data_IF_499540438794
#
_entry.id   IF_499540438794
#
_cell.length_a   1.000
_cell.length_b   1.000
_cell.length_c   1.000
_cell.angle_alpha   90.00
_cell.angle_beta   90.00
_cell.angle_gamma   90.00
#
_symmetry.space_group_name_H-M   'P 1'
#
loop_
_entity.id
_entity.type
_entity.pdbx_description
1 polymer ?
#
# COMPACT_ATOMS: atom_id res chain seq x y z
N UNK A 1 -25.33 -2.45 10.07
CA UNK A 1 -25.21 -0.97 10.64
C UNK A 1 -23.22 -1.04 10.72
N UNK A 2 -22.43 -1.44 11.93
CA UNK A 2 -21.09 -1.51 11.58
C UNK A 2 -20.44 -1.49 10.29
N UNK A 3 -20.79 -2.18 9.70
CA UNK A 3 -20.12 -2.57 8.26
C UNK A 3 -20.43 -1.05 7.08
N UNK A 4 -21.72 -0.55 7.25
CA UNK A 4 -22.41 0.46 6.45
C UNK A 4 -21.72 1.93 7.36
N UNK A 5 -21.01 1.71 8.06
CA UNK A 5 -20.35 2.63 8.72
C UNK A 5 -21.01 3.85 9.86
N UNK A 6 -22.43 3.08 9.59
CA UNK A 6 -23.52 4.44 10.65
C UNK A 6 -23.41 3.86 12.45
N UNK A 7 -22.66 3.25 12.42
CA UNK A 7 -22.44 2.78 14.04
C UNK A 7 -20.52 2.10 14.53
N UNK A 8 -20.42 2.98 15.28
CA UNK A 8 -18.56 2.68 15.40
C UNK A 8 -18.28 1.72 16.94
N UNK A 9 -18.43 0.71 16.71
CA UNK A 9 -17.90 0.00 18.37
C UNK A 9 -16.72 0.39 19.09
N UNK A 10 -16.94 0.84 20.24
CA UNK A 10 -15.85 0.97 20.90
C UNK A 10 -16.00 -0.04 22.04
N UNK A 11 -14.52 -0.28 22.28
CA UNK A 11 -14.20 -1.29 23.42
C UNK A 11 -13.06 -1.03 23.99
N UNK A 12 -12.96 -1.63 25.62
CA UNK A 12 -11.83 -0.95 26.31
C UNK A 12 -10.94 -1.97 27.08
N UNK A 13 -10.14 -1.63 26.73
CA UNK A 13 -8.81 -3.00 27.70
C UNK A 13 -7.85 -2.51 27.88
N UNK A 14 -6.81 -2.98 28.62
CA UNK A 14 -5.37 -2.82 28.78
C UNK A 14 -4.67 -3.67 28.34
N UNK A 15 -3.55 -3.68 27.34
CA UNK A 15 -2.43 -4.50 26.71
C UNK A 15 -1.51 -4.67 27.53
N UNK A 16 -1.07 -3.57 28.13
CA UNK A 16 -0.16 -3.75 28.96
C UNK A 16 -0.19 -4.77 30.54
N UNK A 17 -1.85 -4.99 30.60
CA UNK A 17 -1.92 -5.70 31.44
C UNK A 17 -2.65 -7.33 30.85
N UNK A 18 -2.75 -7.48 29.57
CA UNK A 18 -3.08 -8.71 28.76
C UNK A 18 -4.65 -8.50 28.99
N UNK A 19 -5.29 -7.30 29.66
CA UNK A 19 -6.66 -7.06 29.71
C UNK A 19 -7.69 -6.56 28.54
N UNK A 20 -8.87 -7.50 27.81
CA UNK A 20 -9.58 -7.09 26.73
C UNK A 20 -8.87 -7.04 25.44
N UNK A 21 -7.53 -7.81 25.05
CA UNK A 21 -7.20 -8.28 23.90
C UNK A 21 -7.64 -9.11 22.92
N UNK A 22 -8.16 -10.30 23.67
CA UNK A 22 -9.06 -11.37 22.70
C UNK A 22 -10.35 -10.43 22.24
N UNK A 23 -11.08 -9.74 22.93
CA UNK A 23 -12.52 -9.73 22.82
C UNK A 23 -12.12 -8.34 21.42
N UNK A 24 -10.65 -7.98 22.13
CA UNK A 24 -10.52 -6.74 20.56
C UNK A 24 -10.52 -7.09 19.30
N UNK A 25 -9.51 -8.52 19.32
CA UNK A 25 -9.40 -9.41 18.11
C UNK A 25 -10.57 -9.97 18.02
N UNK A 26 -11.49 -9.87 18.44
CA UNK A 26 -12.79 -10.91 17.98
C UNK A 26 -13.73 -9.38 17.48
N UNK A 27 -13.97 -8.65 17.86
CA UNK A 27 -14.68 -7.47 17.75
C UNK A 27 -13.58 -6.51 16.10
N UNK A 28 -12.60 -6.56 16.18
CA UNK A 28 -11.64 -6.81 14.64
C UNK A 28 -12.76 -7.87 13.45
N UNK A 29 -12.31 -8.79 14.03
CA UNK A 29 -13.02 -10.19 12.92
C UNK A 29 -14.43 -9.96 12.67
N UNK A 30 -15.21 -9.48 13.88
CA UNK A 30 -16.85 -9.30 13.58
C UNK A 30 -17.24 -7.96 12.96
N UNK A 31 -16.67 -7.09 13.21
CA UNK A 31 -16.67 -5.74 13.07
C UNK A 31 -16.37 -5.29 11.51
N UNK A 32 -14.93 -5.26 11.38
CA UNK A 32 -14.21 -4.53 9.94
C UNK A 32 -14.88 -5.35 8.77
N UNK A 33 -15.27 -4.80 7.95
CA UNK A 33 -15.43 -5.39 6.64
C UNK A 33 -14.39 -6.13 5.85
N UNK A 34 -14.66 -7.34 5.34
CA UNK A 34 -13.75 -8.17 4.49
C UNK A 34 -13.66 -7.31 3.33
N UNK A 35 -12.89 -7.38 2.21
CA UNK A 35 -12.42 -6.93 1.08
C UNK A 35 -13.75 -7.22 0.29
N UNK A 36 -14.80 -8.41 0.56
CA UNK A 36 -15.76 -8.52 -0.42
C UNK A 36 -17.05 -7.96 0.16
N UNK A 37 -17.12 -7.75 1.30
CA UNK A 37 -17.95 -6.76 1.78
C UNK A 37 -18.58 -4.91 1.63
N UNK A 38 -16.68 -4.69 0.89
CA UNK A 38 -16.97 -3.10 0.23
C UNK A 38 -17.50 -3.28 -1.23
N UNK A 39 -17.73 -2.02 -1.34
CA UNK A 39 -18.08 -1.72 -2.93
C UNK A 39 -16.72 -1.77 -3.80
N UNK A 40 -16.69 -1.92 -5.15
CA UNK A 40 -15.48 -2.40 -6.03
C UNK A 40 -14.90 -0.97 -5.77
N UNK A 41 -13.63 -0.68 -5.61
CA UNK A 41 -12.81 0.31 -5.89
C UNK A 41 -12.91 1.42 -7.12
N UNK A 42 -13.29 2.57 -7.29
CA UNK A 42 -13.22 3.28 -8.56
C UNK A 42 -11.56 4.02 -8.29
N UNK A 43 -11.76 4.48 -9.85
CA UNK A 43 -10.39 4.84 -10.30
C UNK A 43 -10.32 5.38 -11.63
N UNK A 44 -9.36 5.86 -12.21
CA UNK A 44 -9.64 6.79 -13.82
C UNK A 44 -8.72 6.30 -14.53
N UNK A 45 -9.14 5.95 -16.10
CA UNK A 45 -8.14 5.57 -17.00
C UNK A 45 -7.12 6.23 -17.18
N UNK A 46 -6.04 6.26 -16.81
CA UNK A 46 -5.23 8.12 -17.58
C UNK A 46 -5.35 8.06 -19.04
N UNK A 47 -5.60 7.41 -20.22
CA UNK A 47 -5.68 6.85 -21.82
C UNK A 47 -7.06 7.85 -21.83
N UNK A 48 -8.17 7.47 -21.08
CA UNK A 48 -9.55 7.93 -21.80
C UNK A 48 -10.13 8.84 -21.16
N UNK A 49 -9.45 8.84 -19.42
CA UNK A 49 -10.45 10.06 -18.56
C UNK A 49 -11.55 9.44 -18.27
N UNK A 50 -11.93 8.34 -18.04
CA UNK A 50 -12.82 7.44 -17.64
C UNK A 50 -13.05 6.69 -16.48
N UNK A 51 -14.20 6.96 -16.37
CA UNK A 51 -13.77 6.41 -14.60
C UNK A 51 -14.37 4.65 -15.06
N UNK A 52 -13.49 3.97 -13.99
CA UNK A 52 -13.06 1.70 -14.11
C UNK A 52 -13.23 1.84 -12.76
N UNK A 53 -13.90 0.85 -12.21
CA UNK A 53 -14.49 0.30 -11.63
C UNK A 53 -13.56 -1.25 -11.18
N UNK A 54 -12.82 -1.35 -10.14
CA UNK A 54 -12.06 -3.35 -10.08
C UNK A 54 -12.82 -3.27 -8.63
N UNK A 55 -13.02 -4.54 -8.91
CA UNK A 55 -13.74 -5.71 -7.79
C UNK A 55 -12.68 -6.46 -6.89
N UNK A 56 -12.71 -6.89 -5.89
CA UNK A 56 -11.71 -7.92 -5.19
C UNK A 56 -11.81 -9.13 -5.61
N UNK A 57 -11.21 -9.27 -6.71
CA UNK A 57 -11.33 -10.43 -7.38
C UNK A 57 -9.52 -10.77 -8.00
N UNK A 58 -9.08 -11.63 -7.73
CA UNK A 58 -7.81 -12.43 -8.29
C UNK A 58 -7.72 -12.44 -10.07
N UNK A 59 -9.20 -12.64 -10.76
CA UNK A 59 -9.56 -13.17 -11.83
C UNK A 59 -9.49 -11.37 -12.48
N UNK A 60 -9.17 -10.75 -11.90
CA UNK A 60 -9.35 -9.06 -12.19
C UNK A 60 -8.19 -8.74 -12.92
N UNK A 61 -7.61 -7.40 -14.10
CA UNK A 61 -6.61 -6.68 -13.66
C UNK A 61 -5.81 -6.55 -12.43
N UNK A 62 -4.70 -6.52 -12.26
CA UNK A 62 -3.59 -6.21 -10.99
C UNK A 62 -4.08 -4.82 -10.91
N UNK A 63 -4.12 -4.16 -9.44
CA UNK A 63 -4.73 -3.15 -9.15
C UNK A 63 -4.52 -2.68 -7.75
N UNK A 64 -3.00 -1.78 -7.30
CA UNK A 64 -2.88 -1.41 -5.70
C UNK A 64 -2.62 -0.38 -5.64
N UNK A 65 -2.44 0.15 -4.33
CA UNK A 65 -2.41 1.37 -4.30
C UNK A 65 -0.70 1.20 -3.05
N UNK A 66 -0.05 2.01 -3.58
CA UNK A 66 1.42 2.40 -2.42
C UNK A 66 1.33 3.58 -1.43
N UNK A 67 0.99 2.24 -0.20
CA UNK A 67 0.22 3.73 0.73
C UNK A 67 1.42 3.71 2.22
N UNK A 68 2.68 3.18 1.81
CA UNK A 68 3.67 3.36 2.85
C UNK A 68 4.87 3.30 1.90
N UNK A 69 5.96 4.36 2.32
CA UNK A 69 7.44 3.77 1.80
C UNK A 69 8.21 4.31 2.96
N UNK A 70 9.21 3.14 3.02
CA UNK A 70 10.07 3.34 4.40
C UNK A 70 11.45 2.83 3.89
N UNK A 71 12.78 2.93 4.34
CA UNK A 71 14.17 2.32 4.40
C UNK A 71 14.31 1.61 5.49
N UNK A 72 14.71 0.43 4.69
CA UNK A 72 15.15 -0.69 5.63
C UNK A 72 16.86 -1.12 5.30
N UNK A 73 17.47 -1.16 6.35
CA UNK A 73 18.77 -1.40 6.70
C UNK A 73 19.45 -2.76 5.96
N UNK A 74 18.66 -3.50 5.56
CA UNK A 74 19.11 -4.82 5.02
C UNK A 74 18.47 -4.83 3.73
N UNK A 75 17.63 -4.46 3.20
CA UNK A 75 16.88 -4.71 1.79
C UNK A 75 16.58 -3.20 1.08
N UNK A 76 17.24 -1.75 1.50
CA UNK A 76 16.57 -0.87 1.23
C UNK A 76 14.84 -0.60 1.07
N UNK A 77 14.84 0.14 0.03
CA UNK A 77 13.51 0.82 0.30
C UNK A 77 12.80 -0.82 -0.13
N UNK A 78 11.36 -0.49 1.46
CA UNK A 78 10.13 -1.06 1.22
C UNK A 78 8.90 -0.26 1.03
N UNK A 79 8.20 -0.50 -0.48
CA UNK A 79 6.93 0.08 -0.73
C UNK A 79 6.03 -0.70 -0.40
N UNK A 80 5.10 -0.63 1.02
CA UNK A 80 3.92 -1.12 1.36
C UNK A 80 3.13 -0.86 0.58
N UNK A 81 2.44 -1.49 0.12
CA UNK A 81 1.00 -1.36 -0.57
C UNK A 81 -0.12 -2.75 -0.13
N UNK A 82 -1.63 -2.00 -0.86
CA UNK A 82 -2.29 -2.74 -0.38
C UNK A 82 -3.01 -2.88 -2.15
N UNK A 83 -3.23 -4.45 -2.61
CA UNK A 83 -3.63 -5.19 -3.30
C UNK A 83 -5.45 -4.61 -3.52
N UNK A 84 -5.83 -3.89 -4.73
CA UNK A 84 -7.58 -4.56 -4.87
C UNK A 84 -7.86 -5.21 -5.75
N UNK A 85 -7.26 -5.42 -6.50
CA UNK A 85 -7.93 -6.47 -7.82
C UNK A 85 -6.70 -7.08 -8.05
N UNK A 86 -6.84 -8.35 -8.47
CA UNK A 86 -5.94 -9.00 -9.36
C UNK A 86 -4.59 -9.73 -8.55
N UNK A 87 -3.78 -10.81 -8.95
CA UNK A 87 -2.73 -11.23 -8.79
C UNK A 87 -1.37 -10.35 -8.61
N UNK A 88 -0.15 -10.42 -7.81
CA UNK A 88 1.08 -9.42 -8.46
C UNK A 88 1.77 -10.98 -7.99
N UNK A 89 2.79 -11.55 -8.87
CA UNK A 89 3.98 -11.85 -8.85
C UNK A 89 5.41 -11.27 -8.48
N UNK A 90 5.81 -12.30 -7.67
CA UNK A 90 7.49 -11.89 -7.80
C UNK A 90 8.21 -11.79 -8.63
N UNK A 91 9.24 -10.83 -9.28
CA UNK A 91 10.14 -10.81 -10.34
C UNK A 91 9.05 -10.13 -11.59
N UNK A 92 7.80 -10.09 -11.23
CA UNK A 92 6.98 -9.50 -12.49
C UNK A 92 7.09 -7.89 -12.84
N UNK A 93 6.69 -7.35 -13.80
CA UNK A 93 6.92 -5.90 -14.28
C UNK A 93 5.31 -5.37 -13.88
N UNK A 94 5.39 -4.04 -13.27
CA UNK A 94 4.16 -3.47 -13.11
C UNK A 94 4.04 -1.69 -13.84
N UNK A 95 3.01 -1.09 -13.97
CA UNK A 95 2.80 0.03 -14.35
C UNK A 95 2.76 0.81 -13.28
N UNK A 96 3.60 1.69 -13.03
CA UNK A 96 3.51 2.68 -11.87
C UNK A 96 2.59 4.03 -12.92
N UNK A 97 1.11 3.87 -12.70
CA UNK A 97 0.16 4.65 -13.10
C UNK A 97 0.09 6.54 -12.95
N UNK A 98 0.06 6.48 -11.86
CA UNK A 98 0.42 7.89 -11.25
C UNK A 98 2.02 8.83 -12.11
N UNK A 99 2.98 8.33 -12.66
CA UNK A 99 3.87 8.34 -12.89
C UNK A 99 4.48 7.99 -14.31
N UNK A 100 3.50 7.37 -15.06
CA UNK A 100 3.31 7.09 -16.66
C UNK A 100 4.72 6.00 -17.00
N UNK A 101 5.60 5.33 -15.30
CA UNK A 101 6.84 4.77 -15.37
C UNK A 101 6.42 3.09 -15.28
N UNK A 102 7.42 2.02 -16.23
CA UNK A 102 7.22 1.08 -15.93
C UNK A 102 8.06 0.41 -14.79
N UNK A 103 8.23 -0.52 -13.71
CA UNK A 103 9.24 -0.94 -12.64
C UNK A 103 9.04 -2.20 -12.64
N UNK A 104 9.96 -2.58 -12.06
CA UNK A 104 10.03 -4.13 -12.09
C UNK A 104 10.22 -4.51 -10.13
N UNK A 105 8.84 -5.25 -10.00
CA UNK A 105 9.04 -5.66 -8.78
C UNK A 105 9.62 -7.32 -8.29
N UNK A 106 11.16 -6.57 -7.80
CA UNK A 106 12.06 -7.61 -7.24
C UNK A 106 11.45 -8.99 -6.52
N UNK A 107 11.49 -8.66 -5.16
CA UNK A 107 10.72 -9.65 -4.16
C UNK A 107 9.19 -8.91 -3.44
N UNK A 108 8.54 -9.89 -2.92
CA UNK A 108 7.10 -9.48 -2.64
C UNK A 108 7.67 -10.14 -1.01
N UNK A 109 7.49 -9.26 -0.03
CA UNK A 109 7.27 -9.57 1.48
C UNK A 109 6.30 -9.25 2.05
N UNK A 110 5.61 -10.60 2.53
CA UNK A 110 4.60 -10.00 4.17
C UNK A 110 5.39 -10.27 5.29
N UNK A 111 4.96 -9.16 5.51
CA UNK A 111 5.54 -8.18 6.94
C UNK A 111 4.90 -8.79 8.00
N UNK A 112 5.08 -9.62 9.07
CA UNK A 112 4.71 -9.74 10.38
C UNK A 112 5.92 -8.89 11.48
N UNK A 113 5.50 -7.95 12.29
CA UNK A 113 6.23 -7.18 12.84
C UNK A 113 7.52 -6.70 12.45
N UNK A 114 8.41 -7.82 12.64
CA UNK A 114 10.20 -7.30 12.23
C UNK A 114 10.37 -8.64 11.40
N UNK A 115 9.57 -9.56 11.26
CA UNK A 115 9.73 -10.61 10.28
C UNK A 115 9.62 -10.59 8.77
N UNK A 116 10.48 -10.88 8.11
CA UNK A 116 10.11 -10.52 6.87
C UNK A 116 9.86 -11.94 5.88
N UNK A 117 8.87 -12.10 5.71
CA UNK A 117 8.48 -13.53 4.75
C UNK A 117 8.15 -13.51 3.67
N UNK A 118 9.68 -13.73 2.76
CA UNK A 118 9.32 -13.80 0.95
C UNK A 118 8.37 -14.60 0.48
N UNK A 119 7.03 -14.70 -0.10
CA UNK A 119 6.17 -14.47 -0.78
C UNK A 119 6.40 -14.81 -2.38
N UNK A 120 5.88 -15.92 -3.08
CA UNK A 120 6.10 -15.54 -4.71
C UNK A 120 4.75 -14.83 -4.95
N UNK A 121 3.28 -14.84 -4.56
CA UNK A 121 2.53 -14.12 -4.96
C UNK A 121 1.80 -13.69 -4.16
N UNK A 122 0.72 -12.35 -4.17
CA UNK A 122 -0.21 -11.76 -3.25
C UNK A 122 -1.34 -11.48 -4.10
N UNK A 123 -2.55 -11.28 -3.36
CA UNK A 123 -4.06 -12.01 -4.00
C UNK A 123 -4.61 -10.63 -3.91
N UNK A 124 -6.04 -9.93 -4.31
CA UNK A 124 -6.95 -9.02 -3.73
C UNK A 124 -6.99 -9.07 -2.45
N UNK A 125 -6.94 -7.99 -2.33
CA UNK A 125 -7.40 -7.73 -0.65
C UNK A 125 -6.19 -7.54 0.25
N UNK A 126 -5.26 -8.35 -0.04
CA UNK A 126 -3.64 -8.29 0.46
C UNK A 126 -2.80 -7.36 0.51
N UNK A 127 -2.35 -7.09 1.91
CA UNK A 127 -1.14 -6.27 1.57
C UNK A 127 -0.22 -6.72 2.34
N UNK A 128 1.08 -6.67 1.50
CA UNK A 128 2.50 -6.39 1.05
C UNK A 128 3.37 -5.80 1.25
N UNK A 129 4.29 -5.56 1.36
CA UNK A 129 5.90 -5.14 0.95
C UNK A 129 6.75 -5.40 -0.71
N UNK A 130 7.02 -4.68 -1.29
CA UNK A 130 7.47 -5.07 -2.44
C UNK A 130 9.06 -4.26 -2.32
N UNK A 131 9.69 -4.96 -2.85
CA UNK A 131 12.05 -4.42 -2.96
C UNK A 131 11.62 -4.45 -4.46
N UNK A 132 12.50 -3.65 -4.93
CA UNK A 132 12.80 -3.07 -5.74
C UNK A 132 12.25 -1.74 -6.97
N UNK A 133 11.30 -1.28 -6.44
CA UNK A 133 10.28 -0.30 -6.88
C UNK A 133 11.16 1.24 -6.47
N UNK A 134 12.06 1.46 -7.59
CA UNK A 134 12.87 2.37 -7.37
C UNK A 134 12.07 3.99 -7.40
N UNK A 135 11.28 4.42 -7.74
CA UNK A 135 10.81 5.46 -8.46
C UNK A 135 8.85 5.64 -7.80
N UNK A 136 8.52 4.37 -7.29
CA UNK A 136 7.58 4.63 -6.64
C UNK A 136 7.28 5.25 -5.31
N UNK A 137 6.60 5.81 -5.12
CA UNK A 137 5.96 6.75 -3.89
C UNK A 137 4.60 6.45 -2.99
N UNK A 138 4.61 7.45 -2.09
CA UNK A 138 3.50 6.81 -1.08
C UNK A 138 2.24 8.04 -1.59
N UNK A 139 1.10 6.95 -2.38
CA UNK A 139 0.11 7.80 -2.72
C UNK A 139 0.01 7.28 -4.59
N UNK A 140 1.16 6.50 -4.93
CA UNK A 140 1.14 6.02 -6.13
C UNK A 140 0.30 4.46 -6.71
N UNK A 141 -0.49 4.54 -8.10
CA UNK A 141 -1.06 3.47 -8.23
C UNK A 141 -0.05 2.57 -8.88
N UNK A 142 0.15 1.19 -8.83
CA UNK A 142 0.64 0.80 -9.41
C UNK A 142 -0.52 -0.75 -9.82
N UNK A 143 -0.56 -0.88 -11.31
CA UNK A 143 -1.21 -1.50 -12.25
C UNK A 143 -0.95 -2.25 -13.00
N UNK A 144 -1.00 -3.56 -14.13
CA UNK A 144 -1.57 -4.02 -14.91
C UNK A 144 -0.98 -2.90 -16.29
N UNK A 145 -0.07 -3.83 -17.20
CA UNK A 145 0.88 -2.86 -17.81
C UNK A 145 -0.90 -2.64 -19.56
N UNK A 146 -1.78 -3.25 -19.15
CA UNK A 146 -2.43 -3.65 -20.62
C UNK A 146 -4.24 -2.34 -19.97
N UNK A 147 -4.30 -2.82 -18.77
CA UNK A 147 -5.55 -2.36 -18.01
C UNK A 147 -5.35 -1.01 -17.26
N UNK A 148 -4.86 -0.14 -17.72
CA UNK A 148 -4.09 0.95 -16.49
C UNK A 148 -5.31 1.61 -15.99
N UNK A 149 -4.88 1.98 -14.90
CA UNK A 149 -6.08 2.47 -13.49
C UNK A 149 -4.98 3.81 -13.19
N UNK A 150 -5.54 5.07 -12.68
CA UNK A 150 -5.31 5.40 -11.48
C UNK A 150 -6.41 5.54 -10.41
N UNK A 151 -5.95 4.66 -9.33
CA UNK A 151 -6.85 4.89 -8.03
C UNK A 151 -6.65 6.47 -7.37
N UNK A 152 -7.92 6.31 -6.39
CA UNK A 152 -7.89 7.63 -6.00
C UNK A 152 -6.47 7.68 -5.01
N UNK A 153 -6.15 9.01 -5.37
CA UNK A 153 -5.10 9.77 -4.76
C UNK A 153 -4.96 10.21 -3.26
N UNK A 154 -4.13 9.71 -2.49
CA UNK A 154 -4.76 10.50 -1.00
C UNK A 154 -4.22 11.70 -1.00
N UNK A 155 -4.80 12.45 -0.39
CA UNK A 155 -4.48 14.04 -0.03
C UNK A 155 -3.84 13.92 1.20
N UNK A 156 -2.58 14.70 1.07
CA UNK A 156 -2.20 14.74 2.81
C UNK A 156 -2.20 16.57 3.07
N UNK A 157 -2.61 16.66 4.32
CA UNK A 157 -2.68 17.74 4.81
C UNK A 157 -1.35 18.58 4.47
N UNK A 158 -1.73 20.02 4.75
CA UNK A 158 -0.20 20.66 4.22
C UNK A 158 0.37 20.83 5.24
N UNK A 159 2.12 20.41 5.15
CA UNK A 159 2.94 20.60 6.57
C UNK A 159 3.00 21.82 7.30
N UNK A 160 2.59 21.31 8.54
CA UNK A 160 2.26 22.64 9.41
C UNK A 160 3.83 23.01 10.14
N UNK A 161 5.22 22.00 10.17
CA UNK A 161 6.34 22.26 10.62
C UNK A 161 7.25 21.96 9.58
N UNK A 162 7.89 22.85 9.81
CA UNK A 162 9.10 22.74 8.81
C UNK A 162 10.36 22.42 9.50
N UNK A 163 11.04 21.80 8.76
CA UNK A 163 12.68 20.67 9.56
C UNK A 163 13.82 21.44 8.66
N UNK A 164 14.67 21.86 9.26
CA UNK A 164 16.30 22.00 8.65
C UNK A 164 17.31 20.79 8.35
N UNK A 165 17.44 20.52 6.94
CA UNK A 165 18.31 19.34 7.29
C UNK A 165 19.60 19.60 6.48
N UNK A 166 20.26 19.24 7.03
CA UNK A 166 22.17 19.65 6.83
C UNK A 166 22.65 18.12 6.57
N UNK A 167 23.37 17.95 5.54
CA UNK A 167 24.44 16.47 5.66
C UNK A 167 25.27 16.68 6.85
N UNK A 168 25.85 15.53 7.36
CA UNK A 168 26.84 15.20 8.31
C UNK A 168 28.05 15.27 7.33
N UNK A 169 28.39 15.08 6.54
CA UNK A 169 29.49 14.91 5.48
C UNK A 169 29.70 15.54 4.52
N UNK A 170 30.56 16.22 3.80
CA UNK A 170 30.29 15.79 2.22
C UNK A 170 30.23 14.98 1.37
N UNK A 171 30.36 13.74 2.15
CA UNK A 171 30.26 12.88 0.80
C UNK A 171 28.83 12.64 0.84
N UNK A 172 28.07 12.64 1.38
CA UNK A 172 26.43 12.81 2.32
C UNK A 172 25.59 13.77 1.12
N UNK A 173 26.59 14.88 1.11
CA UNK A 173 25.80 16.22 0.51
C UNK A 173 25.11 15.90 -1.10
N UNK A 174 25.69 14.95 -2.13
CA UNK A 174 25.65 14.42 -3.16
C UNK A 174 24.07 13.30 -3.12
N UNK A 175 24.26 12.20 -2.21
CA UNK A 175 23.55 11.71 -1.65
C UNK A 175 22.01 12.11 -1.43
N UNK A 176 22.07 13.42 -0.47
CA UNK A 176 20.82 14.06 -0.34
C UNK A 176 20.08 15.20 -0.96
N UNK A 177 21.40 15.60 -2.07
CA UNK A 177 20.54 16.50 -3.47
C UNK A 177 19.84 15.16 -4.60
N UNK A 178 19.99 14.03 -4.55
CA UNK A 178 19.49 13.20 -5.12
C UNK A 178 18.30 12.81 -4.64
N UNK A 179 18.70 12.80 -3.31
CA UNK A 179 17.16 12.16 -2.39
C UNK A 179 16.09 13.19 -2.34
N UNK A 180 16.00 14.23 -2.48
CA UNK A 180 15.14 15.55 -2.57
C UNK A 180 14.98 15.62 -3.75
#
# INVERSE_FOLDING_TARGET
ATLSVEFFPVVCGSAFKYKGVQPMLDAVVEYLPSPLDVPAIKGIDPNTDEEVERHSSDEEPFAALAFKVMTDPFVGKLTFFRVYSGILSSGSYVKNSTKGKRERVGRILQMHANTRNEIAEVYAGDIAAAVGLKDTTTGDTLCDEKNEVILESMEFPEPVIQLSVEPKSKADQDKMSTAL
#
